data_IF_541962056047
#
_entry.id   IF_541962056047
#
_cell.length_a   1.000
_cell.length_b   1.000
_cell.length_c   1.000
_cell.angle_alpha   90.00
_cell.angle_beta   90.00
_cell.angle_gamma   90.00
#
_symmetry.space_group_name_H-M   'P 1'
#
loop_
_entity.id
_entity.type
_entity.pdbx_description
1 polymer ?
#
# COMPACT_ATOMS: atom_id res chain seq x y z
N UNK A 1 -12.33 12.92 -4.33
CA UNK A 1 -12.82 11.59 -4.49
C UNK A 1 -10.89 11.06 -3.99
N UNK A 2 -11.25 10.46 -2.53
CA UNK A 2 -9.81 10.46 -1.80
C UNK A 2 -8.55 9.53 -2.04
N UNK A 3 -8.84 8.36 -2.75
CA UNK A 3 -8.21 7.35 -3.48
C UNK A 3 -9.06 6.29 -4.35
N UNK A 4 -9.86 6.53 -4.66
CA UNK A 4 -11.06 5.95 -5.67
C UNK A 4 -11.10 4.24 -4.95
N UNK A 5 -11.57 4.81 -3.20
CA UNK A 5 -11.62 3.63 -2.14
C UNK A 5 -13.54 3.68 -1.68
N UNK A 6 -14.13 3.12 -2.02
CA UNK A 6 -15.08 3.29 -1.12
C UNK A 6 -15.36 2.31 0.18
N UNK A 7 -15.96 2.68 1.19
CA UNK A 7 -16.09 2.61 2.29
C UNK A 7 -15.52 2.49 3.02
N UNK A 8 -13.76 3.20 2.80
CA UNK A 8 -12.52 3.32 3.67
C UNK A 8 -12.40 5.04 3.85
N UNK A 9 -13.25 5.45 3.69
CA UNK A 9 -13.04 6.86 3.66
C UNK A 9 -12.64 7.61 5.03
N UNK A 10 -12.69 7.31 6.31
CA UNK A 10 -11.97 7.23 7.41
C UNK A 10 -10.23 6.65 7.71
N UNK A 11 -9.96 5.61 6.84
CA UNK A 11 -8.56 5.09 6.88
C UNK A 11 -7.99 5.91 6.18
N UNK A 12 -8.74 6.25 4.87
CA UNK A 12 -8.06 7.16 3.42
C UNK A 12 -7.31 8.31 4.50
N UNK A 13 -8.63 9.22 5.19
CA UNK A 13 -8.21 10.37 5.47
C UNK A 13 -7.26 10.31 6.89
N UNK A 14 -7.25 9.15 7.67
CA UNK A 14 -6.05 9.07 8.93
C UNK A 14 -4.71 9.19 8.00
N UNK A 15 -4.23 8.16 7.20
CA UNK A 15 -3.36 7.96 6.55
C UNK A 15 -2.55 9.17 5.69
N UNK A 16 -3.38 9.69 4.98
CA UNK A 16 -3.02 11.19 4.25
C UNK A 16 -2.88 12.06 5.46
N UNK A 17 -3.36 12.09 6.86
CA UNK A 17 -2.83 13.17 7.99
C UNK A 17 -1.59 12.66 7.82
N UNK A 18 -1.20 11.28 8.48
CA UNK A 18 0.12 10.80 8.32
C UNK A 18 1.47 11.93 7.82
N UNK A 19 0.74 11.55 6.31
CA UNK A 19 1.65 11.84 4.95
C UNK A 19 1.70 13.18 5.28
N UNK A 20 1.00 14.02 5.54
CA UNK A 20 0.71 15.36 5.58
C UNK A 20 1.22 16.62 6.68
N UNK A 21 1.25 15.30 7.77
CA UNK A 21 1.86 16.02 8.77
C UNK A 21 3.60 15.37 9.34
N UNK A 22 4.02 14.82 8.05
CA UNK A 22 5.27 13.66 8.31
C UNK A 22 5.36 12.93 9.52
N UNK A 23 4.43 12.72 9.62
CA UNK A 23 4.13 11.98 10.90
C UNK A 23 4.09 9.97 10.51
N UNK A 24 5.18 9.56 9.54
CA UNK A 24 4.94 7.93 8.86
C UNK A 24 4.89 7.05 10.02
N UNK A 25 4.36 6.41 9.98
CA UNK A 25 4.77 5.04 10.82
C UNK A 25 5.45 3.98 9.98
N UNK A 26 6.81 3.33 10.84
CA UNK A 26 7.64 2.19 10.05
C UNK A 26 6.49 0.98 9.57
N UNK A 27 5.55 0.70 10.22
CA UNK A 27 4.54 -0.39 10.19
C UNK A 27 2.98 0.28 10.40
N UNK A 28 2.19 -0.71 9.85
CA UNK A 28 0.60 -0.22 9.63
C UNK A 28 0.08 -1.73 9.02
N UNK A 29 -0.91 -2.32 9.97
CA UNK A 29 -1.78 -2.97 9.99
C UNK A 29 -3.08 -2.47 9.87
N UNK A 30 -3.72 -3.51 8.48
CA UNK A 30 -4.86 -3.63 7.66
C UNK A 30 -5.77 -4.56 8.17
N UNK A 31 -6.80 -4.02 8.89
CA UNK A 31 -7.60 -5.36 9.69
C UNK A 31 -8.75 -5.41 8.84
N UNK A 32 -9.64 -6.21 8.79
CA UNK A 32 -11.65 -6.54 8.74
C UNK A 32 -11.31 -7.53 7.36
N UNK A 33 -12.67 -7.73 7.09
CA UNK A 33 -13.30 -9.08 6.61
C UNK A 33 -12.10 -9.20 5.25
N UNK A 34 -12.54 -10.57 4.82
CA UNK A 34 -12.06 -11.05 3.15
C UNK A 34 -13.04 -9.91 2.55
N UNK A 35 -12.36 -9.83 1.32
CA UNK A 35 -12.76 -8.70 0.17
C UNK A 35 -13.28 -7.40 0.54
N UNK A 36 -13.06 -7.39 1.48
CA UNK A 36 -13.53 -5.67 1.73
C UNK A 36 -12.14 -4.93 1.45
N UNK A 37 -11.29 -5.06 1.12
CA UNK A 37 -10.43 -4.24 -0.30
C UNK A 37 -9.09 -3.92 0.75
N UNK A 38 -8.59 -4.47 1.93
CA UNK A 38 -7.21 -4.75 2.54
C UNK A 38 -6.24 -4.39 1.75
N UNK A 39 -6.07 -4.80 1.03
CA UNK A 39 -4.63 -4.87 -0.19
C UNK A 39 -4.72 -3.77 -1.12
N UNK A 40 -5.79 -3.86 -1.20
CA UNK A 40 -5.63 -2.65 -2.15
C UNK A 40 -5.85 -0.87 -1.95
N UNK A 41 -6.17 -1.13 -0.31
CA UNK A 41 -5.88 -0.01 0.48
C UNK A 41 -4.17 0.49 1.09
N UNK A 42 -3.82 -0.86 1.82
CA UNK A 42 -2.38 -0.65 1.22
C UNK A 42 -1.24 -0.30 0.04
N UNK A 43 -2.04 -0.92 -1.08
CA UNK A 43 -1.11 -0.24 -2.62
C UNK A 43 -1.42 0.53 -2.90
N UNK A 44 -2.81 1.86 -2.72
CA UNK A 44 -3.19 2.95 -2.72
C UNK A 44 -1.72 3.94 -1.42
N UNK A 45 -2.18 3.04 -0.79
CA UNK A 45 -0.83 4.08 0.57
C UNK A 45 0.51 4.03 -0.37
N UNK A 46 0.69 2.90 -0.58
CA UNK A 46 2.56 2.83 -1.15
C UNK A 46 2.35 3.54 -2.01
N UNK A 47 1.44 3.61 -3.06
CA UNK A 47 1.75 4.53 -4.30
C UNK A 47 1.60 6.43 -4.03
N UNK A 48 0.58 6.40 -3.17
CA UNK A 48 0.73 8.02 -2.47
C UNK A 48 2.43 8.35 -2.34
N UNK A 49 3.03 7.14 -1.12
CA UNK A 49 4.19 7.48 -0.61
C UNK A 49 4.96 7.57 -2.03
N UNK A 50 5.61 6.90 -2.63
CA UNK A 50 6.67 6.78 -3.62
C UNK A 50 6.20 7.38 -5.52
N UNK A 51 5.02 8.30 -4.97
CA UNK A 51 4.87 9.04 -6.70
C UNK A 51 5.65 10.23 -6.52
N UNK A 52 6.49 10.04 -7.85
CA UNK A 52 7.37 11.94 -7.53
C UNK A 52 6.55 12.68 -8.37
N UNK A 53 5.26 12.77 -8.64
CA UNK A 53 4.30 13.70 -9.35
C UNK A 53 3.05 13.47 -8.35
N UNK A 54 3.01 13.96 -6.94
CA UNK A 54 1.58 13.74 -6.48
C UNK A 54 1.25 15.16 -6.82
N UNK A 55 -0.52 14.79 -6.91
CA UNK A 55 -1.64 15.80 -7.13
C UNK A 55 -1.65 16.79 -6.16
N UNK A 56 -2.32 17.59 -6.59
CA UNK A 56 -2.19 19.01 -5.60
C UNK A 56 -3.36 18.49 -4.28
N UNK A 57 -4.14 17.42 -3.82
CA UNK A 57 -4.86 16.83 -3.12
C UNK A 57 -3.95 15.65 -2.32
N UNK A 58 -2.75 15.99 -2.67
CA UNK A 58 -1.74 14.75 -1.82
C UNK A 58 -2.07 13.25 -1.80
N UNK A 59 -2.35 13.31 -3.23
CA UNK A 59 -2.90 11.52 -3.69
C UNK A 59 -1.79 11.39 -4.54
N UNK A 60 -1.27 10.32 -5.33
CA UNK A 60 -1.00 9.56 -6.05
C UNK A 60 -1.61 10.12 -7.30
N UNK A 61 -0.61 10.31 -8.26
CA UNK A 61 -1.30 10.47 -9.61
C UNK A 61 -2.04 9.71 -10.90
N UNK A 62 -1.65 8.16 -10.58
CA UNK A 62 -1.82 6.70 -10.94
C UNK A 62 -1.38 6.94 -12.21
N UNK A 63 -0.71 7.97 -12.96
CA UNK A 63 -0.31 8.02 -14.77
C UNK A 63 1.21 7.73 -14.62
N UNK A 64 1.80 7.74 -13.70
CA UNK A 64 3.24 7.79 -13.38
C UNK A 64 3.74 6.18 -13.92
N UNK A 65 5.01 5.91 -13.92
CA UNK A 65 5.62 4.55 -14.24
C UNK A 65 5.66 4.33 -12.52
N UNK A 66 6.16 5.27 -11.76
CA UNK A 66 6.30 4.62 -10.54
C UNK A 66 4.88 3.91 -9.68
N UNK A 67 3.54 4.51 -9.98
CA UNK A 67 2.23 4.16 -10.05
C UNK A 67 1.77 3.27 -10.49
N UNK A 68 2.18 3.00 -11.53
CA UNK A 68 1.44 1.98 -12.49
C UNK A 68 2.36 0.36 -11.93
N UNK A 69 3.25 0.72 -12.08
CA UNK A 69 4.33 -0.57 -11.07
C UNK A 69 3.76 -1.06 -9.87
N UNK A 70 3.67 -0.19 -9.16
CA UNK A 70 3.15 -0.32 -7.73
C UNK A 70 1.46 -0.98 -7.75
N UNK A 71 0.64 -0.49 -8.77
CA UNK A 71 -0.25 -0.90 -8.96
C UNK A 71 -0.42 -2.24 -9.67
N UNK A 72 0.36 -2.48 -10.66
CA UNK A 72 0.81 -4.07 -10.79
C UNK A 72 1.57 -4.89 -9.81
N UNK A 73 2.25 -4.79 -8.95
CA UNK A 73 2.65 -5.03 -7.83
C UNK A 73 4.30 -5.66 -8.15
N UNK A 74 5.09 -4.74 -9.15
CA UNK A 74 6.19 -4.90 -9.81
C UNK A 74 7.03 -4.11 -10.00
N UNK A 75 6.67 -2.90 -8.85
CA UNK A 75 7.99 -1.76 -8.71
C UNK A 75 9.08 -2.77 -7.79
N UNK A 76 10.75 -2.47 -8.27
CA UNK A 76 11.55 -2.81 -7.67
C UNK A 76 11.54 -2.79 -5.58
N UNK A 77 11.12 -1.39 -5.63
CA UNK A 77 11.22 -1.49 -3.64
C UNK A 77 9.82 -2.24 -3.06
N UNK A 78 8.88 -2.61 -4.16
CA UNK A 78 7.78 -3.18 -3.47
C UNK A 78 8.07 -4.81 -3.00
N UNK A 79 7.89 -5.10 -1.99
CA UNK A 79 8.04 -7.03 -1.65
C UNK A 79 6.98 -7.49 -1.58
N UNK A 80 6.42 -8.69 -1.96
CA UNK A 80 4.88 -8.94 -1.89
C UNK A 80 5.01 -10.69 -0.95
N UNK A 81 5.23 -10.58 0.08
CA UNK A 81 5.11 -11.85 0.94
C UNK A 81 3.62 -12.49 1.04
N UNK A 82 2.99 -13.13 0.27
CA UNK A 82 2.14 -14.06 0.56
C UNK A 82 2.16 -15.72 0.51
N UNK A 83 1.46 -16.29 1.23
CA UNK A 83 1.31 -17.73 1.10
C UNK A 83 1.10 -18.55 -0.23
N UNK A 84 2.15 -19.21 -0.79
CA UNK A 84 2.33 -19.86 -1.52
C UNK A 84 1.09 -21.24 -1.71
N UNK A 85 0.62 -21.21 -2.87
CA UNK A 85 -0.83 -22.42 -3.05
C UNK A 85 -0.36 -23.57 -2.28
N UNK A 86 -1.45 -23.73 -1.09
CA UNK A 86 -1.51 -25.16 -0.77
C UNK A 86 -1.36 -24.69 1.15
N UNK A 87 -0.11 -23.45 1.75
CA UNK A 87 -0.21 -23.31 2.93
C UNK A 87 -0.77 -22.29 3.09
N UNK A 88 -1.32 -22.37 4.19
CA UNK A 88 -2.22 -21.57 5.22
C UNK A 88 -1.09 -20.52 5.82
N UNK A 89 -0.02 -20.27 5.96
CA UNK A 89 1.18 -20.70 6.78
C UNK A 89 2.19 -19.61 6.36
N UNK A 90 2.75 -18.42 6.15
CA UNK A 90 4.28 -17.62 6.02
C UNK A 90 5.54 -18.35 6.48
N UNK A 91 6.03 -19.17 5.44
CA UNK A 91 7.23 -19.43 6.03
C UNK A 91 8.07 -18.17 6.55
N UNK A 92 9.04 -18.72 7.15
CA UNK A 92 10.13 -17.79 8.37
C UNK A 92 11.23 -17.73 7.21
N UNK A 93 11.95 -18.94 6.09
CA UNK A 93 12.50 -18.25 5.31
C UNK A 93 12.34 -16.82 4.30
N UNK A 94 10.77 -17.35 3.96
CA UNK A 94 10.33 -16.06 3.15
C UNK A 94 10.60 -14.89 3.89
N UNK A 95 10.50 -14.52 4.82
CA UNK A 95 10.53 -13.60 6.12
C UNK A 95 12.08 -12.41 5.48
N UNK A 96 12.54 -13.82 6.19
CA UNK A 96 14.38 -13.57 6.12
C UNK A 96 15.01 -13.32 4.85
N UNK A 97 14.51 -13.79 3.47
CA UNK A 97 15.21 -13.23 2.27
C UNK A 97 14.73 -11.61 2.01
N UNK A 98 13.96 -11.31 2.65
CA UNK A 98 13.71 -9.63 2.87
C UNK A 98 14.98 -8.79 3.11
N UNK A 99 15.20 -9.17 4.47
CA UNK A 99 16.41 -8.36 5.37
C UNK A 99 17.81 -8.96 4.40
N UNK A 100 18.25 -7.89 4.20
CA UNK A 100 19.96 -7.70 3.88
C UNK A 100 20.68 -7.94 4.88
#
# INVERSE_FOLDING_TARGET
MNWNMIGHQWAVNLLRGHIAQDALRHAYLFTGPKGVGRRTLALRFAQTLNCPTPLKSGSACRTCNTCKRIERMQHPDLFIIQSKEDGHSLKVDQIRSLLP
#
